data_IF_164274173335
#
_entry.id   IF_164274173335
#
_cell.length_a   1.000
_cell.length_b   1.000
_cell.length_c   1.000
_cell.angle_alpha   90.00
_cell.angle_beta   90.00
_cell.angle_gamma   90.00
#
_symmetry.space_group_name_H-M   'P 1'
#
loop_
_entity.id
_entity.type
_entity.pdbx_description
1 polymer ?
#
# COMPACT_ATOMS: atom_id res chain seq x y z
N UNK A 1 2.89 21.91 -19.20
CA UNK A 1 3.02 21.03 -18.19
C UNK A 1 3.34 19.89 -18.52
N UNK A 2 4.31 19.69 -17.40
CA UNK A 2 5.30 18.18 -17.59
C UNK A 2 3.86 17.26 -16.60
N UNK A 3 3.87 15.94 -17.17
CA UNK A 3 3.47 14.94 -16.50
C UNK A 3 3.66 15.02 -14.96
N UNK A 4 5.04 15.27 -14.17
CA UNK A 4 4.58 15.75 -13.10
C UNK A 4 4.18 16.98 -12.51
N UNK A 5 4.39 17.81 -13.18
CA UNK A 5 3.33 19.20 -12.76
C UNK A 5 1.68 18.58 -12.84
N UNK A 6 1.36 18.21 -13.87
CA UNK A 6 -0.06 17.53 -14.20
C UNK A 6 -0.31 16.84 -12.20
N UNK A 7 0.57 15.65 -12.69
CA UNK A 7 0.06 15.26 -11.08
C UNK A 7 -0.07 16.05 -10.08
N UNK A 8 0.84 16.77 -10.27
CA UNK A 8 0.81 17.74 -8.58
C UNK A 8 -0.46 18.71 -8.26
N UNK A 9 -0.61 19.26 -9.70
CA UNK A 9 -1.84 19.92 -10.09
C UNK A 9 -3.30 19.19 -9.43
N UNK A 10 -3.19 17.67 -9.62
CA UNK A 10 -4.43 17.22 -9.71
C UNK A 10 -4.51 16.38 -8.14
N UNK A 11 -3.28 16.34 -7.50
CA UNK A 11 -3.43 15.83 -6.21
C UNK A 11 -3.36 17.10 -5.20
N UNK A 12 -2.45 17.82 -5.68
CA UNK A 12 -2.07 19.08 -4.80
C UNK A 12 -3.11 20.20 -4.77
N UNK A 13 -3.47 20.78 -6.05
CA UNK A 13 -4.13 21.79 -6.22
C UNK A 13 -5.30 21.48 -6.07
N UNK A 14 -6.36 19.61 -6.56
CA UNK A 14 -7.39 19.81 -6.38
C UNK A 14 -7.94 19.50 -5.10
N UNK A 15 -9.28 19.98 -4.41
CA UNK A 15 -9.69 19.58 -3.28
C UNK A 15 -10.17 17.89 -2.94
N UNK A 16 -10.22 17.19 -3.96
CA UNK A 16 -10.35 15.87 -3.07
C UNK A 16 -8.91 15.38 -2.70
N UNK A 17 -7.88 15.27 -3.53
CA UNK A 17 -6.74 15.07 -3.65
C UNK A 17 -6.25 15.54 -2.39
N UNK A 18 -6.40 16.86 -1.66
CA UNK A 18 -5.97 16.61 -0.23
C UNK A 18 -6.70 16.52 0.65
N UNK A 19 -8.70 16.15 0.63
CA UNK A 19 -9.14 15.80 1.26
C UNK A 19 -8.73 13.95 1.66
N UNK A 20 -8.14 12.99 0.69
CA UNK A 20 -7.83 11.97 0.75
C UNK A 20 -6.64 12.08 1.48
N UNK A 21 -5.60 12.86 1.72
CA UNK A 21 -4.53 13.02 2.26
C UNK A 21 -4.86 13.36 3.91
N UNK A 22 -5.41 14.26 4.25
CA UNK A 22 -6.03 15.01 5.14
C UNK A 22 -7.24 13.76 5.78
N UNK A 23 -7.33 12.75 4.85
CA UNK A 23 -7.98 11.64 6.16
C UNK A 23 -7.05 10.23 6.22
N UNK A 24 -6.39 10.27 5.23
CA UNK A 24 -5.52 9.11 5.22
C UNK A 24 -4.20 9.26 6.22
N UNK A 25 -3.82 10.46 6.50
CA UNK A 25 -2.32 10.54 7.58
C UNK A 25 -2.91 10.60 9.04
N UNK A 26 -4.08 10.99 9.34
CA UNK A 26 -4.57 10.37 10.60
C UNK A 26 -4.72 9.40 10.96
N UNK A 27 -5.74 8.50 9.82
CA UNK A 27 -5.74 7.22 10.30
C UNK A 27 -4.43 6.39 10.13
N UNK A 28 -3.44 6.54 9.60
CA UNK A 28 -1.65 6.07 9.73
C UNK A 28 -1.48 5.80 10.71
N UNK A 29 -0.85 7.48 11.24
CA UNK A 29 -0.30 7.57 12.01
C UNK A 29 -0.25 6.68 13.40
N UNK A 30 -1.51 6.94 14.29
CA UNK A 30 -1.78 6.04 14.56
C UNK A 30 -1.79 4.59 15.25
N UNK A 31 -1.17 3.62 13.88
CA UNK A 31 -0.76 2.50 14.01
C UNK A 31 0.61 2.53 13.87
N UNK A 32 1.58 3.61 14.03
CA UNK A 32 3.26 3.66 13.82
C UNK A 32 3.69 3.66 15.33
N UNK A 33 4.16 3.04 15.12
CA UNK A 33 5.43 3.26 16.31
C UNK A 33 6.90 4.13 16.02
N UNK A 34 7.58 4.67 16.66
CA UNK A 34 8.48 5.56 15.79
C UNK A 34 9.82 4.78 15.31
N UNK A 35 10.11 3.29 15.53
CA UNK A 35 10.95 2.89 14.92
C UNK A 35 10.34 1.74 14.28
N UNK A 36 8.58 2.13 13.55
CA UNK A 36 8.28 1.62 12.51
C UNK A 36 9.23 1.59 11.48
N UNK A 37 9.92 0.22 10.66
CA UNK A 37 10.31 0.09 9.52
C UNK A 37 8.74 -0.06 8.38
N UNK A 38 8.95 0.73 7.31
CA UNK A 38 7.92 0.89 6.26
C UNK A 38 8.22 0.45 5.00
N UNK A 39 7.58 -0.18 4.15
CA UNK A 39 7.34 -0.50 3.06
C UNK A 39 6.50 0.16 2.50
N UNK A 40 6.53 0.66 1.23
CA UNK A 40 5.32 1.18 0.39
C UNK A 40 5.62 0.45 -0.79
N UNK A 41 4.44 -0.65 -1.79
CA UNK A 41 4.40 -0.98 -2.63
C UNK A 41 3.87 -0.42 -3.52
N UNK A 42 4.61 0.42 -4.23
CA UNK A 42 3.69 1.36 -5.59
C UNK A 42 3.61 2.91 -5.02
N UNK A 43 5.13 3.25 -4.96
CA UNK A 43 4.80 4.69 -3.80
C UNK A 43 4.34 6.01 -4.89
N UNK A 44 4.64 5.56 -6.07
CA UNK A 44 4.09 6.15 -7.02
C UNK A 44 5.06 7.40 -6.95
N UNK A 45 4.59 8.98 -6.25
CA UNK A 45 5.18 9.95 -6.75
C UNK A 45 6.03 10.56 -5.01
N UNK A 46 5.80 9.50 -4.03
CA UNK A 46 6.51 9.55 -2.69
C UNK A 46 5.70 10.39 -1.79
N UNK A 47 4.37 11.14 -2.19
CA UNK A 47 3.78 11.58 -1.61
C UNK A 47 3.52 11.22 0.10
N UNK A 48 2.90 9.86 0.46
CA UNK A 48 3.20 9.16 1.61
C UNK A 48 4.64 9.11 2.27
N UNK A 49 5.17 8.31 1.27
CA UNK A 49 6.67 8.07 1.58
C UNK A 49 7.47 9.56 2.27
N UNK A 50 7.78 10.39 1.83
CA UNK A 50 8.17 12.00 2.34
C UNK A 50 7.42 12.50 3.02
N UNK A 51 6.08 12.20 3.48
CA UNK A 51 5.13 12.58 4.93
C UNK A 51 5.96 12.05 5.47
N UNK A 52 5.64 10.77 5.91
CA UNK A 52 6.57 9.26 6.71
C UNK A 52 7.60 9.77 7.41
N UNK A 53 8.61 9.91 6.14
CA UNK A 53 9.95 10.67 6.04
C UNK A 53 10.16 12.15 7.14
N UNK A 54 9.41 12.86 6.71
CA UNK A 54 9.70 14.14 7.43
C UNK A 54 8.86 13.58 8.87
N UNK A 55 8.31 12.70 9.25
CA UNK A 55 7.49 12.37 10.74
C UNK A 55 8.89 11.60 11.43
N UNK A 56 10.07 11.19 10.88
CA UNK A 56 10.93 10.64 11.24
C UNK A 56 11.18 8.87 11.31
N UNK A 57 10.50 8.58 10.33
CA UNK A 57 10.23 6.55 10.15
C UNK A 57 11.41 6.61 9.03
N UNK A 58 11.37 5.17 9.23
CA UNK A 58 12.12 4.57 7.89
C UNK A 58 11.49 4.08 6.88
N UNK A 59 11.74 4.57 5.90
CA UNK A 59 10.58 4.04 4.80
C UNK A 59 11.63 3.67 3.49
N UNK A 60 11.23 2.38 3.20
CA UNK A 60 11.21 2.12 1.48
C UNK A 60 10.14 2.35 1.06
N UNK A 61 10.36 2.81 -0.91
CA UNK A 61 9.63 2.70 -1.40
C UNK A 61 9.99 1.53 -2.62
N UNK A 62 8.63 1.20 -3.23
CA UNK A 62 9.14 0.61 -4.36
C UNK A 62 8.41 1.27 -5.62
N UNK A 63 8.64 1.52 -6.88
CA UNK A 63 7.71 1.97 -7.62
C UNK A 63 8.62 1.63 -8.92
N UNK A 64 7.88 0.83 -9.53
CA UNK A 64 8.58 0.05 -11.09
C UNK A 64 8.62 1.24 -12.07
N UNK A 65 8.02 2.35 -11.92
CA UNK A 65 7.80 3.33 -13.60
C UNK A 65 9.27 4.47 -13.13
N UNK A 66 10.07 4.05 -13.89
CA UNK A 66 11.10 4.95 -13.89
C UNK A 66 10.80 6.83 -14.41
N UNK A 67 9.85 6.61 -15.18
CA UNK A 67 9.64 8.20 -15.63
C UNK A 67 8.93 9.00 -14.33
N UNK A 68 8.31 8.08 -13.49
CA UNK A 68 7.70 8.97 -11.82
C UNK A 68 8.63 9.03 -10.64
N UNK A 69 9.98 7.97 -10.98
CA UNK A 69 11.11 8.47 -10.13
C UNK A 69 12.25 9.40 -10.51
N UNK A 70 12.26 9.52 -11.63
CA UNK A 70 12.80 11.18 -12.34
C UNK A 70 11.88 12.21 -11.83
N UNK A 71 11.37 12.09 -11.57
CA UNK A 71 10.37 13.07 -11.30
C UNK A 71 10.14 13.38 -9.45
N UNK A 72 10.76 12.58 -9.04
CA UNK A 72 11.21 12.25 -7.71
C UNK A 72 12.89 12.88 -6.91
N UNK A 73 13.12 13.91 -7.80
CA UNK A 73 14.37 14.70 -7.64
C UNK A 73 15.17 15.00 -6.02
N UNK A 74 14.29 15.04 -5.56
CA UNK A 74 14.46 15.58 -3.53
C UNK A 74 14.36 14.34 -2.67
N UNK A 75 14.17 12.97 -3.07
CA UNK A 75 13.35 12.07 -2.16
C UNK A 75 15.09 11.83 -1.40
N UNK A 76 14.71 11.59 -0.46
CA UNK A 76 15.74 11.03 0.77
C UNK A 76 15.31 9.90 1.38
N UNK A 77 14.48 9.01 1.18
CA UNK A 77 14.20 7.58 1.68
C UNK A 77 14.67 6.88 0.54
N UNK A 78 14.57 5.63 1.39
CA UNK A 78 15.38 4.44 0.05
C UNK A 78 13.84 4.07 -0.55
N UNK A 79 14.77 4.60 -2.02
CA UNK A 79 13.75 3.95 -3.21
C UNK A 79 13.93 2.84 -4.18
N UNK A 80 13.50 1.61 -3.83
CA UNK A 80 13.85 0.53 -5.20
C UNK A 80 12.83 0.49 -6.41
N UNK A 81 13.53 0.15 -7.29
CA UNK A 81 12.93 0.12 -8.73
C UNK A 81 13.33 -1.39 -9.48
N UNK A 82 12.66 -1.34 -10.69
CA UNK A 82 12.40 -2.38 -11.75
C UNK A 82 11.54 -3.19 -11.65
N UNK A 83 11.36 -4.64 -12.39
CA UNK A 83 10.25 -5.84 -11.99
C UNK A 83 10.09 -6.06 -10.70
N UNK A 84 8.83 -6.53 -10.52
CA UNK A 84 8.58 -7.42 -9.27
C UNK A 84 9.29 -8.24 -8.86
N UNK A 85 10.16 -9.32 -9.71
CA UNK A 85 11.04 -9.78 -9.55
C UNK A 85 12.30 -9.80 -8.93
N UNK A 86 12.66 -8.55 -9.61
CA UNK A 86 13.62 -7.72 -8.81
C UNK A 86 13.77 -7.30 -7.84
N UNK A 87 12.21 -6.55 -7.08
CA UNK A 87 11.99 -6.47 -6.06
C UNK A 87 11.77 -7.47 -4.88
N UNK A 88 11.42 -8.29 -5.16
CA UNK A 88 11.63 -9.46 -4.56
C UNK A 88 12.76 -10.11 -3.95
N UNK A 89 13.61 -10.33 -5.24
CA UNK A 89 14.82 -10.66 -4.76
C UNK A 89 15.56 -9.72 -3.46
N UNK A 90 15.69 -8.35 -4.03
CA UNK A 90 16.19 -7.08 -3.28
C UNK A 90 15.68 -7.31 -1.67
N UNK A 91 14.33 -7.39 -1.39
CA UNK A 91 14.05 -7.53 -0.01
C UNK A 91 13.73 -8.91 0.79
N UNK A 92 14.05 -10.31 -0.20
CA UNK A 92 13.62 -10.98 0.63
C UNK A 92 13.93 -11.66 1.77
N UNK A 93 15.39 -10.96 2.24
CA UNK A 93 15.53 -11.09 3.61
C UNK A 93 15.37 -10.43 4.42
N UNK A 94 14.40 -8.85 4.18
CA UNK A 94 14.30 -7.83 5.09
C UNK A 94 12.82 -8.00 5.57
N UNK A 95 12.70 -7.64 6.54
CA UNK A 95 10.99 -7.62 7.47
C UNK A 95 10.65 -6.03 7.29
N UNK A 96 9.06 -6.02 7.42
CA UNK A 96 8.83 -4.40 7.84
C UNK A 96 7.79 -4.63 8.59
N UNK A 97 7.45 -3.60 9.94
CA UNK A 97 6.53 -3.31 10.89
C UNK A 97 5.15 -3.15 9.81
N UNK A 98 5.75 -2.34 8.69
CA UNK A 98 3.91 -1.62 8.35
C UNK A 98 4.30 -1.81 6.93
N UNK A 99 3.19 -2.54 5.99
CA UNK A 99 3.24 -2.75 4.58
C UNK A 99 2.39 -1.89 3.91
N UNK A 100 2.50 -0.53 3.08
CA UNK A 100 1.48 0.15 2.27
C UNK A 100 1.39 -0.62 1.13
N UNK A 101 -0.67 -0.62 0.81
CA UNK A 101 -0.69 -0.71 -0.73
C UNK A 101 -1.80 0.17 -1.34
N UNK A 102 -1.18 1.17 -1.44
CA UNK A 102 -2.49 2.49 -1.43
C UNK A 102 -2.70 2.77 -2.93
N UNK A 103 -3.63 2.44 -3.51
CA UNK A 103 -4.17 2.34 -4.87
C UNK A 103 -3.41 1.88 -5.90
N UNK A 104 -2.75 0.62 -5.55
CA UNK A 104 -1.63 0.06 -6.79
C UNK A 104 -2.48 -1.60 -6.83
N UNK A 105 -3.63 -2.23 -6.13
CA UNK A 105 -3.84 -3.09 -6.21
C UNK A 105 -5.00 -3.28 -7.85
N UNK A 106 -5.27 -2.28 -8.03
CA UNK A 106 -5.58 -2.27 -9.52
C UNK A 106 -5.01 -2.69 -10.61
N UNK A 107 -3.37 -2.17 -10.23
CA UNK A 107 -3.12 -2.46 -11.64
C UNK A 107 -1.78 -3.34 -11.48
N UNK A 108 -1.71 -4.43 -10.21
CA UNK A 108 -0.96 -5.52 -10.42
C UNK A 108 -1.55 -6.61 -11.03
N UNK A 109 -0.83 -7.30 -12.09
CA UNK A 109 -1.08 -8.53 -12.79
C UNK A 109 -1.77 -9.43 -11.97
N UNK A 110 -1.16 -10.14 -10.82
CA UNK A 110 -1.92 -11.06 -9.68
C UNK A 110 -1.77 -10.79 -8.35
N UNK A 111 -2.85 -10.33 -7.92
CA UNK A 111 -2.63 -9.77 -6.64
C UNK A 111 -2.47 -10.47 -5.90
N UNK A 112 -2.87 -12.38 -5.93
CA UNK A 112 -2.48 -13.29 -4.50
C UNK A 112 -1.13 -13.52 -4.79
N UNK A 113 -0.42 -13.26 -5.92
CA UNK A 113 1.25 -13.34 -5.81
C UNK A 113 1.71 -12.25 -4.75
N UNK A 114 1.04 -11.51 -5.08
CA UNK A 114 1.80 -9.71 -4.57
C UNK A 114 1.49 -9.71 -3.01
N UNK A 115 0.49 -10.21 -2.99
CA UNK A 115 -0.58 -9.83 -1.33
C UNK A 115 0.59 -11.21 -0.55
N UNK A 116 0.60 -12.57 -1.59
CA UNK A 116 1.40 -13.34 -0.71
C UNK A 116 3.37 -13.09 -0.13
N UNK A 117 3.84 -12.41 -1.52
CA UNK A 117 5.04 -11.88 -1.07
C UNK A 117 4.82 -11.16 0.05
N UNK A 118 4.53 -9.58 0.13
CA UNK A 118 4.13 -8.81 0.67
C UNK A 118 3.61 -8.89 2.00
N UNK A 119 2.61 -10.01 2.63
CA UNK A 119 2.47 -10.59 3.59
C UNK A 119 3.73 -11.80 4.32
N UNK A 120 4.54 -12.40 3.28
CA UNK A 120 5.98 -12.49 4.14
C UNK A 120 7.28 -11.60 4.59
N UNK A 121 7.04 -10.67 4.14
CA UNK A 121 7.64 -9.47 4.09
C UNK A 121 7.47 -8.86 5.66
N UNK A 122 6.12 -9.27 5.98
CA UNK A 122 5.86 -8.76 7.65
C UNK A 122 6.42 -9.02 8.64
N UNK A 123 6.96 -8.18 10.11
CA UNK A 123 7.54 -8.92 11.07
C UNK A 123 6.33 -9.60 11.99
N UNK A 124 6.66 -10.15 12.60
CA UNK A 124 5.34 -10.92 13.99
C UNK A 124 4.46 -9.64 14.14
N UNK A 125 3.40 -9.96 14.11
CA UNK A 125 2.30 -8.61 14.63
C UNK A 125 2.48 -7.44 13.62
N UNK A 126 3.12 -7.40 12.21
CA UNK A 126 3.00 -6.38 11.24
C UNK A 126 1.79 -6.53 10.62
N UNK A 127 1.46 -5.03 10.26
CA UNK A 127 0.22 -4.62 9.61
C UNK A 127 0.39 -4.57 7.94
N UNK A 128 -0.75 -4.80 7.77
CA UNK A 128 -0.77 -4.18 6.20
C UNK A 128 -1.92 -3.30 5.88
N UNK A 129 -1.60 -2.40 5.58
CA UNK A 129 -2.30 -1.41 5.41
C UNK A 129 -3.07 -0.99 3.55
N UNK A 130 -4.15 -1.34 3.72
CA UNK A 130 -4.37 -1.45 2.26
C UNK A 130 -5.26 -0.20 1.43
N UNK A 131 -5.31 0.65 0.33
CA UNK A 131 -5.71 1.59 0.18
C UNK A 131 -6.54 0.99 -1.37
N UNK A 132 -7.66 1.03 -1.40
CA UNK A 132 -8.09 0.60 -2.87
C UNK A 132 -9.41 1.57 -3.19
N UNK A 133 -9.26 1.33 -4.87
CA UNK A 133 -10.57 2.04 -5.05
C UNK A 133 -11.44 1.47 -5.12
N UNK A 134 -12.95 2.19 -4.53
CA UNK A 134 -14.53 1.66 -4.71
C UNK A 134 -14.70 1.34 -5.83
N UNK A 135 -15.42 -0.04 -6.58
CA UNK A 135 -15.95 -0.46 -7.69
C UNK A 135 -17.08 0.51 -7.76
N UNK A 136 -18.07 0.94 -6.14
CA UNK A 136 -19.11 1.82 -6.49
C UNK A 136 -18.62 2.85 -5.94
N UNK A 137 -18.92 3.74 -6.57
CA UNK A 137 -18.35 5.23 -7.38
C UNK A 137 -19.84 6.20 -6.97
N UNK A 138 -19.57 6.33 -5.21
CA UNK A 138 -21.32 7.44 -4.30
C UNK A 138 -20.16 7.80 -3.51
N UNK A 139 -19.77 8.71 -3.54
CA UNK A 139 -19.46 9.63 -2.41
C UNK A 139 -19.44 9.66 -0.92
N UNK A 140 -19.99 8.83 -0.16
CA UNK A 140 -20.37 8.59 0.94
C UNK A 140 -20.10 7.05 1.49
N UNK A 141 -19.19 6.45 0.71
CA UNK A 141 -18.03 4.78 1.24
C UNK A 141 -17.22 5.22 1.14
N UNK A 142 -16.36 6.14 0.82
CA UNK A 142 -14.99 6.39 0.90
C UNK A 142 -14.51 5.88 2.14
N UNK A 143 -13.57 4.82 1.77
CA UNK A 143 -12.20 4.17 2.81
C UNK A 143 -12.93 3.65 3.76
N UNK A 144 -13.03 1.87 3.69
CA UNK A 144 -12.95 1.15 4.32
C UNK A 144 -11.43 0.30 4.77
N UNK A 145 -10.76 0.96 5.19
CA UNK A 145 -9.10 0.48 5.95
C UNK A 145 -9.58 -0.93 6.36
N UNK A 146 -8.58 -1.78 5.42
CA UNK A 146 -8.37 -2.97 5.75
C UNK A 146 -7.24 -3.28 6.32
N UNK A 147 -6.74 -2.03 8.04
CA UNK A 147 -6.19 -3.18 8.37
C UNK A 147 -5.82 -4.54 8.62
N UNK A 148 -5.50 -5.40 7.92
CA UNK A 148 -5.16 -6.47 8.39
C UNK A 148 -3.42 -6.91 9.26
N UNK A 149 -4.03 -7.07 10.45
CA UNK A 149 -2.95 -7.72 11.43
C UNK A 149 -2.47 -9.12 11.47
N UNK A 150 -1.00 -9.72 10.81
CA UNK A 150 -1.03 -11.15 10.74
C UNK A 150 -1.10 -12.19 12.30
N UNK A 151 -1.33 -11.41 12.96
CA UNK A 151 -1.67 -12.45 13.89
C UNK A 151 -3.25 -13.33 14.09
N UNK A 152 -4.34 -12.57 12.94
CA UNK A 152 -5.54 -12.69 13.08
C UNK A 152 -5.46 -13.10 11.67
N UNK A 153 -4.33 -13.15 10.76
CA UNK A 153 -4.83 -13.94 9.60
C UNK A 153 -4.65 -15.71 9.45
N UNK A 154 -4.59 -16.03 10.30
CA UNK A 154 -4.88 -17.46 10.52
C UNK A 154 -6.05 -18.02 10.50
N UNK A 155 -6.96 -17.38 10.54
CA UNK A 155 -8.84 -17.61 10.80
C UNK A 155 -9.75 -17.70 9.31
N UNK A 156 -8.91 -17.28 8.35
CA UNK A 156 -10.02 -17.22 7.33
C UNK A 156 -9.09 -18.55 6.28
N UNK A 157 -9.21 -19.54 6.61
CA UNK A 157 -8.94 -21.07 5.77
C UNK A 157 -10.41 -21.89 6.85
N UNK A 158 -11.76 -21.27 6.51
CA UNK A 158 -13.05 -22.19 7.04
C UNK A 158 -14.12 -21.45 6.40
N UNK A 159 -14.50 -21.28 5.06
CA UNK A 159 -15.29 -21.56 4.32
C UNK A 159 -15.69 -21.76 2.75
N UNK A 160 -15.18 -23.04 2.53
CA UNK A 160 -15.43 -23.37 1.39
C UNK A 160 -15.21 -25.28 0.90
N UNK A 161 -16.19 -25.58 1.85
CA UNK A 161 -17.16 -26.84 1.23
C UNK A 161 -18.70 -27.19 1.96
N UNK A 162 -18.95 -27.63 1.42
CA UNK A 162 -20.63 -28.63 1.25
C UNK A 162 -21.66 -27.38 0.48
N UNK A 163 -21.00 -27.04 -0.66
CA UNK A 163 -22.41 -27.93 -1.73
C UNK A 163 -22.16 -29.44 -1.80
N UNK A 164 -23.28 -29.47 -1.13
CA UNK A 164 -23.62 -31.38 -1.35
C UNK A 164 -25.03 -31.54 -0.43
N UNK A 165 -26.45 -31.81 -1.22
CA UNK A 165 -27.36 -32.20 -1.09
C UNK A 165 -27.99 -32.12 0.18
N UNK A 166 -29.41 -31.88 -0.09
CA UNK A 166 -30.74 -32.08 0.71
C UNK A 166 -31.70 -31.08 -0.65
N UNK A 167 -32.13 -31.79 -1.58
CA UNK A 167 -33.49 -31.91 -1.93
C UNK A 167 -33.72 -33.48 -2.48
N UNK A 168 -34.36 -34.37 -1.98
CA UNK A 168 -35.91 -33.67 -2.33
C UNK A 168 -36.61 -34.99 -1.20
N UNK A 169 -37.64 -34.97 -0.45
CA UNK A 169 -38.84 -35.46 0.11
C UNK A 169 -39.24 -36.40 -1.06
#
# INVERSE_FOLDING_TARGET
MTKQENYYAEVFEKPWGRMFYDLLFPQLLPNLTKDSKILSFGSGFGRTETFLEEKGFEVTGYEPDVEKLEMMSDQTFRQLTGTFDDFAETVKNERYDVILIHNVLEYVLDRKVVLKLLLSLLTDGGTLSIVKHSKYGSMIEWQQDVIIRRQRLMFMKMKLSLLTTTAIS
#
